data_IF_052007831631
#
_entry.id   IF_052007831631
#
_cell.length_a   1.000
_cell.length_b   1.000
_cell.length_c   1.000
_cell.angle_alpha   90.00
_cell.angle_beta   90.00
_cell.angle_gamma   90.00
#
_symmetry.space_group_name_H-M   'P 1'
#
loop_
_entity.id
_entity.type
_entity.pdbx_description
1 polymer ?
#
# COMPACT_ATOMS: atom_id res chain seq x y z
N UNK A 1 -1.09 5.07 24.20
CA UNK A 1 -1.62 4.17 25.23
C UNK A 1 -1.05 4.89 26.90
N UNK A 2 -1.73 6.05 26.98
CA UNK A 2 -1.97 6.72 28.57
C UNK A 2 -2.87 5.94 29.37
N UNK A 3 -2.97 6.61 30.51
CA UNK A 3 -3.86 6.30 31.38
C UNK A 3 -5.10 7.27 31.31
N UNK A 4 -4.67 8.16 30.30
CA UNK A 4 -5.31 9.67 30.14
C UNK A 4 -6.50 9.04 29.41
N UNK A 5 -5.75 8.40 28.13
CA UNK A 5 -6.51 8.28 26.58
C UNK A 5 -7.42 6.87 27.56
N UNK A 6 -7.13 6.11 28.09
CA UNK A 6 -8.48 4.71 28.71
C UNK A 6 -9.77 5.65 29.30
N UNK A 7 -9.31 7.08 30.03
CA UNK A 7 -10.02 7.30 31.03
C UNK A 7 -11.12 8.47 30.04
N UNK A 8 -10.98 9.37 29.20
CA UNK A 8 -11.12 10.23 28.56
C UNK A 8 -11.73 9.63 27.10
N UNK A 9 -10.92 8.66 26.45
CA UNK A 9 -12.00 8.09 24.85
C UNK A 9 -13.42 7.53 25.33
N UNK A 10 -13.76 7.21 26.09
CA UNK A 10 -15.35 6.93 26.04
C UNK A 10 -16.09 7.98 26.54
N UNK A 11 -15.70 9.47 27.09
CA UNK A 11 -16.55 10.41 27.03
C UNK A 11 -16.93 10.71 25.55
N UNK A 12 -15.62 10.60 25.17
CA UNK A 12 -15.53 11.72 23.74
C UNK A 12 -14.81 11.04 22.44
N UNK A 13 -15.29 10.03 22.05
CA UNK A 13 -14.97 8.80 20.79
C UNK A 13 -14.64 9.78 19.99
N UNK A 14 -13.31 9.47 19.13
CA UNK A 14 -12.93 10.68 18.00
C UNK A 14 -13.55 9.63 16.94
N UNK A 15 -13.31 10.15 15.76
CA UNK A 15 -13.60 9.33 14.63
C UNK A 15 -12.48 8.20 14.25
N UNK A 16 -12.56 6.94 13.56
CA UNK A 16 -11.52 6.39 13.39
C UNK A 16 -11.28 5.71 11.54
N UNK A 17 -10.46 5.45 11.15
CA UNK A 17 -10.39 5.23 10.12
C UNK A 17 -10.78 3.53 9.63
N UNK A 18 -10.45 3.24 8.40
CA UNK A 18 -11.51 2.22 8.13
C UNK A 18 -10.00 1.36 7.40
N UNK A 19 -9.88 -0.17 7.68
CA UNK A 19 -9.22 -1.14 6.83
C UNK A 19 -10.92 -1.81 5.63
N UNK A 20 -10.25 -1.74 4.38
CA UNK A 20 -10.92 -2.24 3.18
C UNK A 20 -10.23 -2.96 3.04
N UNK A 21 -11.13 -4.13 2.47
CA UNK A 21 -10.68 -5.16 1.16
C UNK A 21 -11.29 -5.28 0.53
N UNK A 22 -10.98 -5.02 -1.38
CA UNK A 22 -11.35 -5.51 -2.32
C UNK A 22 -12.42 -4.38 -2.79
N UNK A 23 -12.17 -2.75 -2.25
CA UNK A 23 -12.96 -2.19 -2.22
C UNK A 23 -12.86 -0.95 -3.93
N UNK A 24 -14.38 -1.22 -4.40
CA UNK A 24 -13.92 -0.27 -5.79
C UNK A 24 -14.16 1.35 -5.10
N UNK A 25 -12.75 1.76 -5.32
CA UNK A 25 -12.77 3.24 -4.45
C UNK A 25 -13.60 4.25 -4.80
N UNK A 26 -14.17 4.72 -3.82
CA UNK A 26 -15.68 5.21 -3.75
C UNK A 26 -15.35 6.83 -4.20
N UNK A 27 -14.30 7.15 -4.00
CA UNK A 27 -13.86 8.62 -4.07
C UNK A 27 -13.59 8.94 -5.58
N UNK A 28 -13.11 7.84 -6.65
CA UNK A 28 -12.88 8.02 -7.59
C UNK A 28 -13.49 7.95 -8.77
N UNK A 29 -15.29 8.00 -8.63
CA UNK A 29 -16.24 8.44 -9.18
C UNK A 29 -16.64 9.59 -10.55
N UNK A 30 -15.15 10.32 -10.02
CA UNK A 30 -15.23 11.72 -10.18
C UNK A 30 -13.97 12.38 -10.72
N UNK A 31 -12.43 11.91 -10.78
CA UNK A 31 -11.60 12.39 -11.04
C UNK A 31 -10.72 11.20 -11.59
N UNK A 32 -10.38 11.54 -13.07
CA UNK A 32 -9.92 10.95 -13.69
C UNK A 32 -8.32 11.19 -13.36
N UNK A 33 -7.65 9.82 -13.15
CA UNK A 33 -6.45 10.30 -12.90
C UNK A 33 -5.30 10.79 -13.95
N UNK A 34 -4.70 12.47 -13.67
CA UNK A 34 -3.80 12.61 -14.63
C UNK A 34 -2.87 11.61 -15.42
N UNK A 35 -3.09 11.66 -16.79
CA UNK A 35 -2.50 10.42 -17.68
C UNK A 35 -0.88 10.63 -17.30
N UNK A 36 -0.06 11.51 -16.95
CA UNK A 36 1.52 11.69 -16.54
C UNK A 36 1.52 10.76 -15.15
N UNK A 37 0.29 11.11 -14.49
CA UNK A 37 1.14 10.27 -13.16
C UNK A 37 0.39 8.78 -13.07
N UNK A 38 -0.06 8.34 -14.22
CA UNK A 38 -0.28 6.99 -14.05
C UNK A 38 1.37 6.04 -14.62
N UNK A 39 1.62 6.97 -15.58
CA UNK A 39 3.72 6.91 -16.20
C UNK A 39 4.25 6.85 -15.07
N UNK A 40 3.81 8.11 -14.20
CA UNK A 40 4.93 7.78 -13.17
C UNK A 40 5.29 6.64 -11.84
N UNK A 41 3.26 6.50 -11.84
CA UNK A 41 3.33 5.61 -10.66
C UNK A 41 3.50 3.91 -11.73
N UNK A 42 3.63 4.29 -13.03
CA UNK A 42 4.12 2.67 -13.51
C UNK A 42 5.62 2.44 -13.26
N UNK A 43 5.97 3.99 -13.54
CA UNK A 43 7.68 3.29 -13.73
C UNK A 43 8.22 2.94 -12.42
N UNK A 44 7.71 3.97 -11.41
CA UNK A 44 8.18 3.83 -10.17
C UNK A 44 7.73 2.65 -9.50
N UNK A 45 6.64 2.02 -9.50
CA UNK A 45 6.46 0.13 -9.59
C UNK A 45 6.93 -0.43 -10.25
N UNK A 46 7.56 -0.54 -11.46
CA UNK A 46 8.47 -0.96 -12.42
C UNK A 46 9.96 -0.80 -11.24
N UNK A 47 10.42 -0.60 -11.25
CA UNK A 47 11.77 -0.01 -10.26
C UNK A 47 11.99 -0.83 -9.36
N UNK A 48 10.98 -0.56 -8.49
CA UNK A 48 10.37 -1.59 -7.65
C UNK A 48 10.27 -2.81 -7.80
N UNK A 49 9.37 -3.28 -8.46
CA UNK A 49 9.66 -4.72 -8.98
C UNK A 49 11.18 -5.51 -9.48
N UNK A 50 12.13 -4.35 -10.13
CA UNK A 50 13.17 -4.97 -10.04
C UNK A 50 14.22 -4.98 -9.59
N UNK A 51 14.42 -3.97 -8.18
CA UNK A 51 14.53 -3.76 -7.00
C UNK A 51 14.56 -4.85 -6.35
N UNK A 52 13.11 -5.64 -6.08
CA UNK A 52 12.77 -6.68 -5.14
C UNK A 52 13.70 -8.11 -5.89
N UNK A 53 12.75 -7.93 -7.08
CA UNK A 53 13.98 -9.11 -8.18
C UNK A 53 15.38 -9.27 -7.71
N UNK A 54 16.03 -8.07 -7.93
CA UNK A 54 17.50 -8.51 -7.41
C UNK A 54 17.58 -8.80 -6.29
N UNK A 55 17.22 -8.35 -4.95
CA UNK A 55 17.23 -8.74 -3.54
C UNK A 55 17.28 -10.62 -3.67
N UNK A 56 15.61 -11.12 -4.11
CA UNK A 56 15.61 -12.16 -4.67
C UNK A 56 16.19 -13.09 -4.72
N UNK A 57 16.84 -12.40 -6.18
CA UNK A 57 17.92 -13.75 -6.67
C UNK A 57 19.55 -12.93 -7.01
N UNK A 58 19.79 -12.07 -5.68
CA UNK A 58 21.23 -11.97 -5.30
C UNK A 58 21.74 -12.74 -4.93
N UNK A 59 21.49 -13.39 -3.97
CA UNK A 59 22.30 -14.92 -3.71
C UNK A 59 21.86 -16.56 -4.17
N UNK A 60 21.43 -16.14 -5.00
CA UNK A 60 20.92 -17.64 -5.95
C UNK A 60 22.17 -18.42 -6.38
N UNK A 61 23.09 -18.19 -6.69
CA UNK A 61 24.17 -18.61 -7.04
C UNK A 61 24.57 -19.88 -6.03
N UNK A 62 24.47 -18.93 -4.59
CA UNK A 62 25.39 -19.76 -3.55
C UNK A 62 24.43 -20.66 -2.34
N UNK A 63 23.29 -20.48 -2.77
CA UNK A 63 22.03 -20.68 -1.45
C UNK A 63 20.85 -22.34 -2.22
N UNK A 64 21.22 -22.12 -3.30
CA UNK A 64 20.69 -22.95 -4.18
C UNK A 64 18.79 -22.89 -4.25
N UNK A 65 17.73 -23.14 -5.19
CA UNK A 65 16.86 -22.65 -5.42
C UNK A 65 15.77 -22.23 -3.91
N UNK A 66 15.84 -23.30 -3.22
CA UNK A 66 15.02 -23.21 -1.81
C UNK A 66 14.50 -21.90 -1.39
N UNK A 67 15.81 -21.03 -0.87
CA UNK A 67 15.49 -19.61 -0.36
C UNK A 67 14.71 -18.26 -1.71
N UNK A 68 15.26 -18.68 -2.32
CA UNK A 68 14.53 -17.94 -3.88
C UNK A 68 13.41 -18.27 -4.11
N UNK A 69 13.03 -19.42 -3.80
CA UNK A 69 11.59 -19.61 -3.73
C UNK A 69 10.82 -19.19 -2.48
N UNK A 70 11.20 -18.74 -1.72
CA UNK A 70 10.55 -18.16 -0.26
C UNK A 70 10.51 -17.07 -0.76
N UNK A 71 11.36 -16.59 -0.79
CA UNK A 71 11.85 -14.70 -0.89
C UNK A 71 10.78 -14.46 -1.93
N UNK A 72 10.55 -14.95 -3.23
CA UNK A 72 9.58 -15.46 -4.37
C UNK A 72 7.87 -15.27 -3.77
N UNK A 73 7.91 -15.89 -3.31
CA UNK A 73 6.12 -16.35 -2.78
C UNK A 73 6.10 -15.23 -1.39
N UNK A 74 6.67 -15.23 -0.79
CA UNK A 74 6.72 -13.42 -0.21
C UNK A 74 6.84 -11.99 -0.33
N UNK A 75 7.31 -11.71 -1.67
CA UNK A 75 6.82 -10.96 -2.78
C UNK A 75 5.75 -10.92 -3.06
N UNK A 76 5.14 -12.25 -4.03
CA UNK A 76 3.86 -12.19 -4.22
C UNK A 76 2.92 -12.13 -3.34
N UNK A 77 3.48 -12.72 -2.11
CA UNK A 77 1.99 -12.22 -0.85
C UNK A 77 1.96 -11.12 -0.31
N UNK A 78 2.95 -10.43 -0.36
CA UNK A 78 3.36 -8.81 -0.22
C UNK A 78 2.60 -7.95 -1.36
N UNK A 79 2.46 -8.34 -2.51
CA UNK A 79 2.07 -7.94 -3.69
C UNK A 79 0.28 -7.66 -3.81
N UNK A 80 0.20 -8.98 -3.09
CA UNK A 80 -1.56 -9.60 -3.14
C UNK A 80 -2.10 -8.74 -2.21
N UNK A 81 -1.30 -8.62 -0.87
CA UNK A 81 -1.81 -7.92 0.40
C UNK A 81 -1.99 -6.33 0.05
N UNK A 82 -0.95 -5.53 -0.50
CA UNK A 82 -0.89 -4.24 -0.97
C UNK A 82 -1.60 -4.25 -2.15
N UNK A 83 -2.11 -5.02 -3.29
CA UNK A 83 -3.27 -5.16 -4.16
C UNK A 83 -4.70 -4.80 -3.49
N UNK A 84 -5.18 -5.69 -2.50
CA UNK A 84 -6.27 -6.05 -2.45
C UNK A 84 -7.08 -5.16 -0.80
N UNK A 85 -5.59 -4.82 0.02
CA UNK A 85 -5.83 -4.28 1.13
C UNK A 85 -5.79 -2.53 0.95
N UNK A 86 -6.83 -2.04 1.61
CA UNK A 86 -6.52 -0.50 1.62
C UNK A 86 -6.80 0.01 3.30
N UNK A 87 -5.75 0.55 3.43
CA UNK A 87 -5.57 1.03 5.28
C UNK A 87 -6.08 3.04 4.68
N UNK A 88 -7.52 3.10 5.30
CA UNK A 88 -7.65 4.66 4.91
C UNK A 88 -7.87 4.86 6.34
N UNK A 89 -6.85 5.71 7.14
CA UNK A 89 -7.02 6.26 8.02
C UNK A 89 -8.00 8.26 8.30
N UNK A 90 -8.45 8.09 9.03
CA UNK A 90 -9.13 9.42 9.70
C UNK A 90 -7.79 10.61 9.64
N UNK A 91 -7.28 11.48 8.44
CA UNK A 91 -6.90 12.57 9.11
C UNK A 91 -7.27 13.29 9.42
N UNK A 92 -8.60 13.38 10.16
CA UNK A 92 -8.92 14.48 11.19
C UNK A 92 -7.92 14.40 12.30
N UNK A 93 -8.10 12.89 12.72
CA UNK A 93 -7.83 12.48 13.65
C UNK A 93 -6.44 11.47 14.31
N UNK A 94 -5.86 12.07 13.50
CA UNK A 94 -3.90 12.03 13.84
C UNK A 94 -2.88 12.60 14.27
N UNK A 95 -3.41 12.37 15.60
CA UNK A 95 -2.86 13.75 16.42
C UNK A 95 -2.30 15.11 16.09
N UNK A 96 -1.54 15.88 16.93
CA UNK A 96 -0.58 17.15 16.62
C UNK A 96 -0.05 17.03 15.08
N UNK A 97 0.17 18.15 14.38
CA UNK A 97 1.14 18.11 13.79
C UNK A 97 1.29 17.26 12.59
N UNK A 98 -0.07 16.28 12.52
CA UNK A 98 -0.06 15.31 11.14
C UNK A 98 0.56 14.07 11.65
N UNK A 99 0.47 13.68 12.88
CA UNK A 99 0.80 12.44 13.11
C UNK A 99 2.42 12.11 14.31
N UNK A 100 2.86 13.40 14.64
CA UNK A 100 4.16 13.26 14.66
C UNK A 100 4.43 13.58 16.12
N UNK A 101 2.96 13.95 16.69
CA UNK A 101 2.95 14.63 18.21
C UNK A 101 1.47 13.60 18.37
N UNK A 102 1.88 13.05 19.78
CA UNK A 102 0.52 12.00 20.14
C UNK A 102 -0.46 12.81 20.90
N UNK A 103 -2.27 12.22 20.32
CA UNK A 103 -2.67 13.17 21.67
C UNK A 103 -2.85 12.27 22.68
N UNK A 104 -2.67 12.68 23.68
CA UNK A 104 -2.68 12.04 25.19
C UNK A 104 -4.04 11.58 25.65
N UNK A 105 -4.59 12.12 25.12
CA UNK A 105 -6.01 12.10 25.73
C UNK A 105 -7.05 11.40 24.71
N UNK A 106 -6.59 10.80 23.76
CA UNK A 106 -7.42 10.20 22.10
C UNK A 106 -6.64 8.86 22.01
N UNK A 107 -6.71 7.53 22.58
CA UNK A 107 -6.81 5.93 21.99
C UNK A 107 -7.24 6.06 20.40
N UNK A 108 -8.49 6.77 19.74
CA UNK A 108 -8.94 6.49 18.54
C UNK A 108 -7.23 7.26 17.72
N UNK A 109 -6.62 8.28 17.86
CA UNK A 109 -5.52 8.64 17.45
C UNK A 109 -4.66 7.40 17.31
N UNK A 110 -4.08 6.81 18.05
CA UNK A 110 -3.04 5.89 18.32
C UNK A 110 -3.68 4.56 16.84
N UNK A 111 -4.81 4.43 16.58
CA UNK A 111 -5.67 3.65 15.62
C UNK A 111 -5.45 4.17 14.42
N UNK A 112 -5.48 5.38 14.18
CA UNK A 112 -4.94 6.14 12.83
C UNK A 112 -3.89 6.33 12.47
N UNK A 113 -2.74 6.69 13.45
CA UNK A 113 -1.73 6.69 13.12
C UNK A 113 -1.57 5.14 12.69
N UNK A 114 -1.37 4.16 13.30
CA UNK A 114 -1.14 2.52 12.53
C UNK A 114 -1.91 2.30 11.44
N UNK A 115 -2.95 2.66 11.07
CA UNK A 115 -3.34 2.82 10.19
C UNK A 115 -2.61 3.55 8.40
N UNK A 116 -2.03 4.77 9.26
CA UNK A 116 -1.38 5.48 8.10
C UNK A 116 0.05 5.05 7.76
N UNK A 117 0.49 3.52 9.04
CA UNK A 117 2.14 3.43 9.50
C UNK A 117 1.49 1.87 8.07
N UNK A 118 0.51 1.28 8.07
CA UNK A 118 -0.14 0.43 7.28
C UNK A 118 -0.29 0.83 5.73
N UNK A 119 -0.73 2.12 5.73
CA UNK A 119 -1.11 3.01 4.17
C UNK A 119 0.28 2.84 3.56
N UNK A 120 1.37 3.29 4.68
CA UNK A 120 2.81 3.33 3.55
C UNK A 120 3.57 2.29 3.34
N UNK A 121 3.29 1.11 4.82
CA UNK A 121 3.55 -0.05 4.03
C UNK A 121 3.52 -0.94 3.58
N UNK A 122 1.75 -0.68 2.55
CA UNK A 122 1.29 -1.50 1.71
C UNK A 122 2.00 -0.15 0.58
N UNK A 123 1.93 0.68 0.55
CA UNK A 123 1.83 1.75 -0.75
C UNK A 123 3.30 0.81 -1.92
N UNK A 124 4.10 0.47 -1.42
CA UNK A 124 5.18 -0.08 -2.18
C UNK A 124 4.77 -1.55 -2.72
N UNK A 125 4.06 -2.21 -2.16
CA UNK A 125 3.36 -3.66 -2.81
C UNK A 125 1.81 -3.15 -3.87
N UNK A 126 1.37 -2.01 -3.72
CA UNK A 126 0.29 -1.42 -4.53
C UNK A 126 0.53 -1.00 -6.17
N UNK A 127 1.69 -0.03 -5.70
CA UNK A 127 2.87 0.28 -7.11
C UNK A 127 3.10 -0.80 -7.69
N UNK A 128 3.81 -1.90 -7.31
CA UNK A 128 4.48 -3.16 -8.36
C UNK A 128 3.28 -3.76 -8.61
N UNK A 129 2.17 -3.95 -7.63
CA UNK A 129 1.12 -4.64 -8.66
C UNK A 129 0.39 -3.59 -9.59
N UNK A 130 0.16 -3.01 -9.22
CA UNK A 130 -0.17 -1.59 -9.91
C UNK A 130 0.27 -1.39 -11.86
N UNK A 131 1.83 -1.51 -11.50
CA UNK A 131 2.76 -1.45 -12.57
C UNK A 131 2.81 -2.40 -13.33
N UNK A 132 2.52 -3.95 -13.27
CA UNK A 132 2.59 -5.07 -13.45
C UNK A 132 1.39 -5.33 -14.14
N UNK A 133 -0.17 -4.56 -13.74
CA UNK A 133 -1.14 -4.58 -14.13
C UNK A 133 -1.28 -3.79 -15.82
N UNK A 134 -0.56 -2.79 -15.29
CA UNK A 134 -0.47 -1.97 -16.67
C UNK A 134 -0.05 -2.46 -17.54
N UNK A 135 1.00 -2.79 -17.17
CA UNK A 135 2.64 -3.53 -18.22
C UNK A 135 1.67 -4.31 -19.11
N UNK A 136 0.95 -5.37 -18.35
CA UNK A 136 0.26 -6.57 -19.23
C UNK A 136 -0.89 -5.90 -20.00
N UNK A 137 -1.46 -4.72 -19.62
CA UNK A 137 -2.79 -4.75 -20.43
C UNK A 137 -1.93 -3.72 -21.53
N UNK A 138 -1.22 -2.82 -21.65
CA UNK A 138 -0.31 -2.57 -22.88
C UNK A 138 0.30 -3.23 -23.95
N UNK A 139 0.82 -3.89 -23.35
CA UNK A 139 1.63 -5.07 -24.09
C UNK A 139 0.37 -6.40 -24.77
N UNK A 140 -0.59 -6.89 -24.00
CA UNK A 140 -2.11 -7.55 -24.39
C UNK A 140 -2.57 -6.37 -25.83
N UNK A 141 -2.71 -4.85 -25.27
CA UNK A 141 -3.07 -4.29 -26.62
C UNK A 141 -2.02 -4.18 -27.68
N UNK A 142 -0.58 -4.05 -27.90
CA UNK A 142 0.19 -4.20 -28.47
C UNK A 142 0.43 -5.32 -29.84
N UNK A 143 0.09 -6.32 -28.79
CA UNK A 143 0.18 -7.59 -29.46
C UNK A 143 -1.24 -7.94 -30.07
N UNK A 144 -2.03 -7.44 -29.82
CA UNK A 144 -3.50 -7.61 -30.73
C UNK A 144 -3.53 -6.62 -32.19
N UNK A 145 -2.75 -5.40 -31.78
CA UNK A 145 -2.33 -4.38 -32.81
C UNK A 145 -1.36 -4.87 -34.08
N UNK A 146 -0.56 -6.13 -33.41
CA UNK A 146 0.27 -6.39 -34.79
C UNK A 146 0.47 -7.09 -35.37
N UNK A 147 -1.32 -8.59 -34.50
CA UNK A 147 -1.22 -9.69 -35.20
C UNK A 147 -2.35 -8.97 -36.09
N UNK A 148 -3.27 -8.02 -36.33
CA UNK A 148 -4.15 -6.90 -37.61
C UNK A 148 -3.15 -6.52 -38.75
#
# INVERSE_FOLDING_TARGET
>A
MSLLEWLLEPANPGPVGTVKVNTPDPDNKGRRPQKWLVWVAMVAGLILVSVSLYGVFYEAGDGGIQPVLIKLSCLVAYMLIGHFVDATPDYTNVGWLGGLIDNPFRISDDFNRLLLFTQALLLPGKLMAYSLIITWLIGKRLYKKLKK
#
